data_IF_552584845035
#
_entry.id   IF_552584845035
#
_cell.length_a   1.000
_cell.length_b   1.000
_cell.length_c   1.000
_cell.angle_alpha   90.00
_cell.angle_beta   90.00
_cell.angle_gamma   90.00
#
_symmetry.space_group_name_H-M   'P 1'
#
loop_
_entity.id
_entity.type
_entity.pdbx_description
1 polymer ?
#
# COMPACT_ATOMS: atom_id res chain seq x y z
N UNK A 1 -1.99 -10.14 8.57
CA UNK A 1 -2.04 -10.20 7.41
C UNK A 1 -0.29 -10.25 6.40
N UNK A 2 -0.12 -11.35 5.28
CA UNK A 2 0.78 -10.65 4.85
C UNK A 2 0.45 -10.07 3.46
N UNK A 3 1.35 -9.31 2.77
CA UNK A 3 1.21 -8.79 1.22
C UNK A 3 1.12 -9.48 0.53
N UNK A 4 1.17 -10.59 0.68
CA UNK A 4 0.23 -11.57 -0.53
C UNK A 4 -1.07 -11.78 -0.06
N UNK A 5 -1.70 -11.63 0.96
CA UNK A 5 -3.31 -11.95 1.31
C UNK A 5 -3.40 -10.34 1.03
N UNK A 6 -3.23 -9.46 1.41
CA UNK A 6 -3.75 -7.99 0.97
C UNK A 6 -3.64 -7.98 -0.83
N UNK A 7 -2.49 -8.93 -1.23
CA UNK A 7 -2.51 -8.01 -3.23
C UNK A 7 -4.11 -9.22 -3.67
N UNK A 8 -4.28 -10.16 -2.70
CA UNK A 8 -5.78 -11.18 -2.99
C UNK A 8 -7.03 -10.42 -2.35
N UNK A 9 -7.10 -9.81 -1.70
CA UNK A 9 -7.64 -8.61 -0.96
C UNK A 9 -8.21 -7.93 -1.88
N UNK A 10 -7.40 -6.78 -2.53
CA UNK A 10 -7.26 -5.70 -3.23
C UNK A 10 -7.82 -6.28 -4.52
N UNK A 11 -7.66 -7.37 -5.46
CA UNK A 11 -8.11 -7.89 -6.41
C UNK A 11 -9.46 -8.40 -7.01
N UNK A 12 -9.76 -8.64 -5.49
CA UNK A 12 -11.50 -9.00 -4.89
C UNK A 12 -12.16 -7.55 -4.88
N UNK A 13 -11.50 -6.40 -5.28
CA UNK A 13 -12.66 -5.12 -5.19
C UNK A 13 -12.65 -4.96 -6.57
N UNK A 14 -14.00 -3.86 -6.85
CA UNK A 14 -14.39 -3.49 -7.90
C UNK A 14 -13.22 -2.25 -8.63
N UNK A 15 -12.82 -2.30 -9.86
CA UNK A 15 -11.54 -1.23 -10.40
C UNK A 15 -11.73 -0.16 -9.94
N UNK A 16 -12.83 0.38 -9.93
CA UNK A 16 -13.14 1.92 -9.56
C UNK A 16 -12.64 1.79 -7.71
N UNK A 17 -12.56 1.29 -6.97
CA UNK A 17 -12.22 1.26 -5.76
C UNK A 17 -11.08 2.16 -5.00
N UNK A 18 -11.18 2.64 -4.14
CA UNK A 18 -10.21 3.77 -4.18
C UNK A 18 -9.22 3.45 -2.76
N UNK A 19 -8.01 2.93 -2.14
CA UNK A 19 -7.38 2.48 -1.37
C UNK A 19 -7.22 3.67 -0.51
N UNK A 20 -7.61 3.61 1.30
CA UNK A 20 -7.30 4.81 2.05
C UNK A 20 -6.33 4.03 3.39
N UNK A 21 -5.66 4.53 3.25
CA UNK A 21 -4.57 4.17 4.68
C UNK A 21 -4.91 5.13 5.75
N UNK A 22 -5.10 4.25 7.19
CA UNK A 22 -5.28 5.38 8.14
C UNK A 22 -4.04 6.13 8.57
N UNK A 23 -4.16 7.63 8.84
CA UNK A 23 -3.34 8.31 8.98
C UNK A 23 -3.61 9.19 10.05
N UNK A 24 -2.83 9.67 11.12
CA UNK A 24 -3.36 10.46 12.46
C UNK A 24 -3.82 11.16 12.11
N UNK A 25 -5.05 11.37 12.46
CA UNK A 25 -6.31 12.39 12.12
C UNK A 25 -7.23 12.13 10.92
N UNK A 26 -7.54 11.10 10.32
CA UNK A 26 -8.01 10.66 9.09
C UNK A 26 -7.86 9.83 8.26
N UNK A 27 -8.59 9.34 7.34
CA UNK A 27 -8.16 8.73 6.27
C UNK A 27 -7.74 9.25 4.69
N UNK A 28 -6.08 9.46 4.66
CA UNK A 28 -5.70 9.27 3.44
C UNK A 28 -5.97 8.13 2.15
N UNK A 29 -5.83 9.03 1.16
CA UNK A 29 -6.11 8.07 -0.49
C UNK A 29 -4.64 7.42 -0.17
N UNK A 30 -4.23 6.16 -1.42
CA UNK A 30 -3.14 6.38 -1.98
C UNK A 30 -2.92 6.66 -3.16
N UNK A 31 -2.18 7.22 -3.64
CA UNK A 31 -1.65 8.13 -4.72
C UNK A 31 -0.35 7.16 -6.13
N UNK A 32 0.46 6.69 -4.69
CA UNK A 32 1.78 5.79 -4.89
C UNK A 32 1.70 4.21 -4.40
N UNK A 33 2.55 3.52 -5.14
CA UNK A 33 3.07 2.30 -4.44
C UNK A 33 4.67 1.94 -5.15
N UNK A 34 5.15 1.78 -4.20
CA UNK A 34 6.59 1.66 -4.78
C UNK A 34 7.29 -0.21 -3.96
N UNK A 35 7.92 -0.61 -4.76
CA UNK A 35 8.40 -2.08 -4.51
C UNK A 35 10.15 -1.87 -3.45
N UNK A 36 10.24 -2.33 -2.73
CA UNK A 36 12.10 -1.90 -2.69
C UNK A 36 12.29 -3.49 -2.30
N UNK A 37 13.24 -3.45 -2.93
CA UNK A 37 14.07 -5.03 -2.84
C UNK A 37 14.94 -5.00 -1.99
N UNK A 38 15.06 -6.42 -0.83
CA UNK A 38 15.81 -6.44 0.55
C UNK A 38 16.80 -5.71 0.50
N UNK A 39 16.94 -4.36 1.11
CA UNK A 39 18.52 -3.61 1.09
C UNK A 39 19.59 -4.56 2.22
N UNK A 40 20.01 -5.46 1.72
CA UNK A 40 21.26 -6.11 2.26
C UNK A 40 21.38 -7.98 2.80
N UNK A 41 22.07 -8.23 3.13
CA UNK A 41 21.79 -9.10 3.65
C UNK A 41 20.92 -9.94 4.67
N UNK A 42 19.95 -10.42 4.23
CA UNK A 42 18.29 -10.88 5.30
C UNK A 42 17.35 -9.85 5.06
N UNK A 43 17.51 -8.54 4.73
CA UNK A 43 16.07 -7.59 4.59
C UNK A 43 15.40 -8.21 3.79
N UNK A 44 13.92 -8.08 4.47
CA UNK A 44 12.74 -8.03 3.37
C UNK A 44 12.40 -7.42 2.42
N UNK A 45 11.84 -7.61 1.44
CA UNK A 45 11.38 -6.67 0.21
C UNK A 45 10.23 -5.83 1.17
N UNK A 46 10.01 -4.84 0.40
CA UNK A 46 8.97 -3.47 1.19
C UNK A 46 8.27 -3.54 0.03
N UNK A 47 7.16 -2.62 0.53
CA UNK A 47 5.84 -1.94 0.09
C UNK A 47 5.52 -0.84 0.18
N UNK A 48 5.83 0.47 -0.28
CA UNK A 48 5.79 1.54 0.19
C UNK A 48 4.50 1.59 -0.29
N UNK A 49 3.49 2.41 0.63
CA UNK A 49 2.30 2.96 -0.26
C UNK A 49 2.50 4.49 0.28
N UNK A 50 2.61 5.26 -0.75
CA UNK A 50 2.63 6.96 -0.98
C UNK A 50 1.01 8.07 -0.41
N UNK A 51 0.58 8.36 0.37
CA UNK A 51 -0.41 9.32 0.54
C UNK A 51 -0.95 10.22 -0.74
N UNK A 52 -1.92 10.12 -1.05
CA UNK A 52 -2.05 11.68 -1.83
C UNK A 52 -2.15 12.48 -1.01
N UNK A 53 -1.30 14.30 -1.42
CA UNK A 53 -0.90 15.14 -1.18
C UNK A 53 -1.81 16.21 -2.14
N UNK A 54 -3.01 15.67 -2.94
CA UNK A 54 -3.63 16.42 -3.28
C UNK A 54 -4.86 16.79 -1.95
N UNK A 55 -5.18 17.78 -1.64
CA UNK A 55 -5.81 18.60 -0.91
C UNK A 55 -7.41 18.76 -1.88
#
# INVERSE_FOLDING_TARGET
MTVAELIVKLAELPQEAVVLIDSDGGLSRVSGLDFVEGQGPGAPAEVILAPSLDE
#
